data_IF_011423971552
#
_entry.id   IF_011423971552
#
_cell.length_a   1.000
_cell.length_b   1.000
_cell.length_c   1.000
_cell.angle_alpha   90.00
_cell.angle_beta   90.00
_cell.angle_gamma   90.00
#
_symmetry.space_group_name_H-M   'P 1'
#
loop_
_entity.id
_entity.type
_entity.pdbx_description
1 polymer ?
#
# COMPACT_ATOMS: atom_id res chain seq x y z
N UNK A 1 -7.35 -15.89 -10.22
CA UNK A 1 -6.38 -14.68 -10.79
C UNK A 1 -7.91 -14.07 -11.72
N UNK A 2 -8.55 -14.94 -12.47
CA UNK A 2 -9.72 -14.25 -13.27
C UNK A 2 -10.60 -13.47 -12.66
N UNK A 3 -10.88 -14.17 -11.11
CA UNK A 3 -12.16 -13.27 -10.43
C UNK A 3 -11.53 -11.61 -10.52
N UNK A 4 -10.45 -11.12 -10.27
CA UNK A 4 -9.21 -10.02 -9.62
C UNK A 4 -9.47 -9.31 -10.88
N UNK A 5 -8.94 -9.79 -12.20
CA UNK A 5 -8.72 -9.09 -13.00
C UNK A 5 -10.90 -8.81 -13.72
N UNK A 6 -11.49 -9.65 -13.84
CA UNK A 6 -13.15 -9.26 -14.44
C UNK A 6 -13.54 -8.49 -12.98
N UNK A 7 -13.20 -8.07 -11.88
CA UNK A 7 -13.47 -7.32 -11.20
C UNK A 7 -13.02 -5.94 -11.05
N UNK A 8 -11.53 -5.59 -11.77
CA UNK A 8 -10.85 -4.57 -12.08
C UNK A 8 -11.56 -4.23 -13.26
N UNK A 9 -11.62 -5.13 -14.49
CA UNK A 9 -13.14 -4.33 -15.55
C UNK A 9 -14.01 -4.15 -15.38
N UNK A 10 -14.86 -4.49 -14.34
CA UNK A 10 -16.16 -4.12 -13.95
C UNK A 10 -16.15 -2.78 -13.58
N UNK A 11 -14.94 -2.07 -12.72
CA UNK A 11 -14.47 -1.23 -11.74
C UNK A 11 -14.20 -0.29 -12.74
N UNK A 12 -13.30 -0.45 -13.98
CA UNK A 12 -12.39 0.30 -14.90
C UNK A 12 -13.90 0.76 -15.86
N UNK A 13 -14.84 0.65 -16.01
CA UNK A 13 -15.97 0.66 -17.01
C UNK A 13 -16.45 1.78 -15.99
N UNK A 14 -16.61 2.03 -14.64
CA UNK A 14 -17.34 2.45 -14.41
C UNK A 14 -16.44 4.12 -14.45
N UNK A 15 -16.81 5.16 -15.60
CA UNK A 15 -16.48 6.05 -16.48
C UNK A 15 -15.78 7.25 -15.31
N UNK A 16 -14.58 7.20 -15.23
CA UNK A 16 -14.25 8.54 -14.00
C UNK A 16 -14.65 9.61 -14.76
N UNK A 17 -14.46 11.17 -14.81
CA UNK A 17 -14.44 12.28 -15.87
C UNK A 17 -13.46 12.93 -15.75
N UNK A 18 -11.54 12.28 -15.35
CA UNK A 18 -11.17 13.25 -14.95
C UNK A 18 -10.03 12.05 -14.57
N UNK A 19 -9.45 11.12 -15.09
CA UNK A 19 -8.20 10.96 -15.20
C UNK A 19 -6.74 11.56 -14.92
N UNK A 20 -6.46 11.90 -13.43
CA UNK A 20 -5.51 12.42 -13.20
C UNK A 20 -4.41 11.13 -13.53
N UNK A 21 -3.16 11.67 -14.19
CA UNK A 21 -2.04 11.09 -15.27
C UNK A 21 -1.04 11.17 -13.69
N UNK A 22 -1.08 10.83 -12.64
CA UNK A 22 -0.19 10.12 -11.68
C UNK A 22 1.11 10.09 -12.16
N UNK A 23 2.06 10.30 -12.40
CA UNK A 23 3.14 9.33 -12.31
C UNK A 23 3.68 8.09 -11.79
N UNK A 24 2.96 7.06 -11.92
CA UNK A 24 3.05 5.79 -11.01
C UNK A 24 4.37 5.59 -11.10
N UNK A 25 5.59 6.19 -11.92
CA UNK A 25 7.04 5.43 -11.68
C UNK A 25 7.61 6.32 -10.30
N UNK A 26 7.14 6.99 -9.22
CA UNK A 26 7.41 7.51 -8.25
C UNK A 26 6.87 7.22 -6.96
N UNK A 27 5.78 6.26 -7.06
CA UNK A 27 5.33 5.59 -5.91
C UNK A 27 6.00 4.72 -5.12
N UNK A 28 6.94 4.99 -4.32
CA UNK A 28 7.76 4.24 -3.89
C UNK A 28 7.49 4.07 -2.03
N UNK A 29 7.31 4.97 -1.85
CA UNK A 29 6.84 5.27 0.02
C UNK A 29 5.27 4.70 0.55
N UNK A 30 5.42 4.22 1.45
CA UNK A 30 3.56 3.79 1.98
C UNK A 30 2.99 5.46 1.96
N UNK A 31 3.58 6.76 2.43
CA UNK A 31 3.14 7.63 2.30
C UNK A 31 2.55 8.37 1.37
N UNK A 32 3.16 7.69 0.15
CA UNK A 32 2.99 8.75 -1.29
C UNK A 32 1.58 7.88 -1.60
N UNK A 33 1.79 6.38 -1.50
CA UNK A 33 0.65 5.82 -2.24
C UNK A 33 -0.94 6.14 -1.34
N UNK A 34 -0.72 6.01 -0.35
CA UNK A 34 -1.84 6.78 0.78
C UNK A 34 -2.36 8.09 0.12
N UNK A 35 -1.35 8.97 0.35
CA UNK A 35 -2.16 10.22 0.15
C UNK A 35 -2.27 10.16 -1.62
N UNK A 36 -1.86 9.68 -2.71
CA UNK A 36 -2.47 9.53 -3.97
C UNK A 36 -3.75 8.79 -4.14
N UNK A 37 -4.30 7.99 -2.48
CA UNK A 37 -5.45 7.36 -2.77
C UNK A 37 -6.33 8.48 -2.52
N UNK A 38 -6.36 9.30 -1.44
CA UNK A 38 -7.04 10.46 -1.15
C UNK A 38 -6.92 11.41 -1.71
N UNK A 39 -5.66 11.92 -2.78
CA UNK A 39 -6.17 13.17 -3.69
C UNK A 39 -6.90 12.47 -4.59
N UNK A 40 -6.95 11.55 -5.18
CA UNK A 40 -8.18 10.72 -6.34
C UNK A 40 -9.68 10.33 -5.67
N UNK A 41 -9.27 10.67 -4.57
CA UNK A 41 -11.25 10.40 -3.56
C UNK A 41 -11.73 11.88 -4.05
N UNK A 42 -13.56 11.99 -4.84
CA UNK A 42 -14.01 10.25 -4.57
C UNK A 42 -13.76 9.54 -6.04
N UNK A 43 -13.01 9.84 -7.36
CA UNK A 43 -12.99 9.47 -8.43
C UNK A 43 -12.22 8.70 -8.47
N UNK A 44 -11.09 8.41 -8.02
CA UNK A 44 -10.12 7.29 -8.50
C UNK A 44 -10.32 6.26 -7.17
N UNK A 45 -10.45 5.93 -7.74
CA UNK A 45 -10.52 3.93 -6.68
C UNK A 45 -9.82 2.89 -6.68
N UNK A 46 -8.48 3.21 -7.41
CA UNK A 46 -7.69 2.31 -7.71
C UNK A 46 -6.38 3.41 -8.23
N UNK A 47 -4.95 2.30 -6.96
CA UNK A 47 -3.98 2.98 -8.02
C UNK A 47 -2.84 1.69 -8.93
N UNK A 48 -2.36 2.21 -9.88
CA UNK A 48 -1.42 1.45 -10.69
C UNK A 48 -0.35 1.30 -10.40
N UNK A 49 0.45 -0.30 -9.53
CA UNK A 49 1.32 -0.15 -9.24
C UNK A 49 2.03 -1.03 -10.22
N UNK A 50 3.18 -0.71 -10.73
CA UNK A 50 4.01 -1.73 -11.88
C UNK A 50 5.41 -2.22 -10.53
N UNK A 51 6.16 -1.29 -10.51
CA UNK A 51 7.96 -1.47 -10.24
C UNK A 51 7.44 -2.60 -8.82
N UNK A 52 6.83 -2.07 -7.89
CA UNK A 52 6.47 -3.20 -6.32
C UNK A 52 6.19 -4.41 -6.60
N UNK A 53 5.00 -4.53 -7.22
CA UNK A 53 4.19 -5.98 -7.46
C UNK A 53 5.73 -6.55 -8.35
N UNK A 54 6.27 -6.57 -8.95
CA UNK A 54 6.94 -6.76 -9.98
C UNK A 54 8.61 -7.31 -9.59
N UNK A 55 9.05 -6.61 -8.43
CA UNK A 55 10.07 -6.79 -7.88
C UNK A 55 9.86 -7.79 -6.61
N UNK A 56 8.84 -7.74 -6.09
CA UNK A 56 8.18 -8.94 -5.49
C UNK A 56 8.24 -10.20 -6.08
N UNK A 57 7.63 -10.14 -7.25
CA UNK A 57 7.75 -11.77 -7.80
C UNK A 57 9.04 -11.82 -8.20
N UNK A 58 9.69 -10.88 -8.62
CA UNK A 58 11.08 -11.29 -8.91
C UNK A 58 12.18 -12.15 -7.89
N UNK A 59 11.84 -11.11 -6.50
CA UNK A 59 12.47 -11.62 -5.31
C UNK A 59 12.22 -13.07 -5.06
N UNK A 60 10.80 -13.50 -5.10
CA UNK A 60 10.26 -14.49 -4.34
C UNK A 60 10.92 -15.79 -5.69
N UNK A 61 10.79 -15.65 -6.74
CA UNK A 61 11.36 -16.48 -7.74
C UNK A 61 12.63 -16.73 -7.04
N UNK A 62 13.33 -15.97 -6.82
CA UNK A 62 14.76 -16.39 -6.93
C UNK A 62 14.62 -17.02 -5.37
N UNK A 63 14.07 -16.92 -4.38
CA UNK A 63 14.13 -17.04 -2.98
C UNK A 63 14.04 -19.20 -3.20
N UNK A 64 12.58 -18.63 -4.39
CA UNK A 64 12.07 -19.95 -4.00
C UNK A 64 13.26 -20.75 -4.72
N UNK A 65 13.90 -20.52 -5.70
CA UNK A 65 15.30 -21.45 -6.78
C UNK A 65 16.57 -22.12 -5.89
N UNK A 66 16.43 -20.44 -4.72
CA UNK A 66 17.37 -20.96 -3.48
C UNK A 66 17.16 -22.00 -2.73
N UNK A 67 15.95 -22.25 -1.90
CA UNK A 67 15.28 -23.39 -1.50
C UNK A 67 15.59 -24.57 -2.46
N UNK A 68 15.03 -24.50 -3.48
CA UNK A 68 14.87 -25.83 -4.15
C UNK A 68 16.49 -26.70 -4.47
N UNK A 69 17.68 -25.73 -4.49
CA UNK A 69 18.75 -25.87 -4.34
C UNK A 69 19.44 -25.69 -3.49
N UNK A 70 18.34 -26.13 -2.50
CA UNK A 70 19.52 -26.14 -0.73
C UNK A 70 20.69 -25.17 -0.48
N UNK A 71 20.81 -23.66 -1.45
CA UNK A 71 21.50 -22.84 -1.22
C UNK A 71 21.78 -21.70 -0.79
N UNK A 72 20.51 -21.55 0.77
CA UNK A 72 20.39 -20.30 1.15
C UNK A 72 21.38 -20.26 2.14
N UNK A 73 22.04 -18.64 1.63
CA UNK A 73 22.94 -17.91 2.20
C UNK A 73 22.54 -17.59 3.64
N UNK A 74 23.18 -17.35 4.80
CA UNK A 74 22.96 -16.77 6.15
C UNK A 74 22.56 -15.76 5.63
N UNK A 75 22.91 -14.62 5.35
CA UNK A 75 22.44 -13.26 4.50
C UNK A 75 21.35 -13.22 4.13
N UNK A 76 20.56 -14.14 3.68
CA UNK A 76 19.48 -14.63 3.50
C UNK A 76 18.16 -14.88 4.53
N UNK A 77 18.64 -15.30 5.13
CA UNK A 77 18.00 -16.02 6.61
C UNK A 77 17.64 -14.26 7.47
N UNK A 78 18.83 -13.43 7.37
CA UNK A 78 18.70 -12.23 7.85
C UNK A 78 17.59 -11.02 6.95
N UNK A 79 17.91 -11.42 6.16
CA UNK A 79 17.11 -10.81 5.39
C UNK A 79 16.05 -11.03 5.59
N UNK A 80 16.00 -12.02 5.71
CA UNK A 80 13.90 -12.50 5.85
C UNK A 80 13.24 -12.34 7.42
N UNK A 81 13.91 -11.93 8.23
CA UNK A 81 13.75 -11.90 9.74
C UNK A 81 13.94 -13.01 10.59
N UNK A 82 14.51 -13.99 9.88
CA UNK A 82 14.89 -15.68 10.58
C UNK A 82 15.85 -15.40 11.71
N UNK A 83 15.24 -16.09 12.61
CA UNK A 83 16.99 -15.86 14.28
C UNK A 83 18.16 -16.79 13.36
N UNK A 84 19.29 -16.39 13.85
CA UNK A 84 20.52 -16.61 13.25
C UNK A 84 20.54 -18.51 13.82
N UNK A 85 20.22 -18.35 14.74
CA UNK A 85 20.47 -20.23 15.16
C UNK A 85 19.87 -21.26 13.81
N UNK A 86 18.72 -20.69 13.10
CA UNK A 86 17.61 -21.62 12.40
C UNK A 86 19.07 -22.03 11.59
N UNK A 87 19.04 -23.18 11.35
CA UNK A 87 20.45 -24.05 9.97
C UNK A 87 19.75 -23.62 8.93
N UNK A 88 20.42 -23.20 7.52
CA UNK A 88 19.87 -22.35 6.79
C UNK A 88 19.43 -23.63 5.39
N UNK A 89 19.23 -24.64 5.96
CA UNK A 89 18.87 -25.87 5.30
C UNK A 89 17.45 -25.98 5.56
N UNK A 90 17.14 -25.79 6.53
CA UNK A 90 15.41 -26.16 7.05
C UNK A 90 14.46 -24.66 6.51
N UNK A 91 14.75 -24.09 6.15
CA UNK A 91 14.51 -22.70 5.21
C UNK A 91 12.96 -23.69 4.01
N UNK A 92 11.93 -23.67 4.34
CA UNK A 92 11.07 -24.17 3.36
C UNK A 92 10.47 -22.59 3.11
N UNK A 93 9.53 -22.67 1.90
CA UNK A 93 8.68 -21.59 1.32
C UNK A 93 7.57 -20.89 2.75
N UNK A 94 7.22 -21.53 3.09
CA UNK A 94 6.26 -21.39 4.59
C UNK A 94 6.79 -20.88 5.28
N UNK A 95 8.40 -20.76 5.69
CA UNK A 95 9.09 -19.96 6.84
C UNK A 95 9.71 -18.36 6.27
N UNK A 96 9.49 -18.51 4.55
CA UNK A 96 9.56 -17.24 4.16
C UNK A 96 8.67 -16.36 4.01
N UNK A 97 7.37 -16.97 3.61
CA UNK A 97 6.46 -15.98 3.15
C UNK A 97 5.36 -16.36 4.28
N UNK A 98 4.65 -14.85 4.74
CA UNK A 98 3.90 -15.28 6.28
C UNK A 98 2.53 -15.86 5.31
N UNK A 99 1.72 -15.52 4.12
CA UNK A 99 1.11 -15.64 3.36
C UNK A 99 1.00 -16.55 2.98
N UNK A 100 1.64 -17.53 2.98
CA UNK A 100 1.73 -18.40 2.46
C UNK A 100 1.12 -19.71 2.70
N UNK A 101 0.84 -20.13 4.39
CA UNK A 101 -0.59 -20.96 4.48
C UNK A 101 -1.76 -20.66 4.66
N UNK A 102 -1.86 -19.33 4.40
CA UNK A 102 -3.28 -19.05 3.79
C UNK A 102 -3.29 -18.60 2.60
N UNK A 103 -2.54 -18.74 1.51
CA UNK A 103 -2.63 -18.97 0.24
C UNK A 103 -2.79 -20.81 -0.10
N UNK A 104 -2.00 -21.51 0.87
CA UNK A 104 -2.44 -22.72 0.39
C UNK A 104 -3.81 -23.49 0.77
N UNK A 105 -4.26 -23.05 2.13
CA UNK A 105 -5.28 -23.21 2.63
C UNK A 105 -6.48 -22.90 1.66
N UNK A 106 -6.43 -21.57 0.79
CA UNK A 106 -7.55 -21.19 -0.64
C UNK A 106 -7.28 -22.07 -1.68
N UNK A 107 -5.92 -22.09 -1.80
CA UNK A 107 -5.86 -23.40 -3.33
C UNK A 107 -5.92 -25.06 -2.71
N UNK A 108 -6.38 -25.39 -2.05
CA UNK A 108 -6.69 -26.72 -1.62
C UNK A 108 -5.54 -27.48 -1.83
N UNK A 109 -4.39 -26.72 -1.23
CA UNK A 109 -3.16 -27.49 -0.76
C UNK A 109 -2.52 -27.94 -2.60
N UNK A 110 -2.81 -27.00 -3.31
CA UNK A 110 -1.68 -27.06 -4.67
C UNK A 110 -0.37 -26.37 -4.99
N UNK A 111 0.00 -27.04 -5.63
CA UNK A 111 1.68 -26.75 -5.46
C UNK A 111 1.74 -24.96 -6.04
N UNK A 112 2.21 -23.70 -5.08
CA UNK A 112 1.96 -22.63 -5.72
C UNK A 112 3.17 -22.18 -6.16
N UNK A 113 3.49 -21.34 -7.51
CA UNK A 113 4.57 -21.18 -7.44
C UNK A 113 4.96 -19.66 -6.71
N UNK A 114 6.51 -19.90 -6.30
CA UNK A 114 7.10 -18.90 -5.34
C UNK A 114 7.35 -18.07 -5.55
N UNK A 115 6.80 -17.40 -6.94
CA UNK A 115 6.52 -16.36 -7.57
C UNK A 115 5.33 -15.55 -7.13
N UNK A 116 3.96 -16.37 -7.38
CA UNK A 116 2.61 -15.83 -7.04
C UNK A 116 2.43 -15.32 -5.46
N UNK A 117 2.82 -16.14 -4.75
CA UNK A 117 3.04 -16.32 -2.87
C UNK A 117 3.83 -14.93 -2.53
N UNK A 118 4.78 -14.60 -3.10
CA UNK A 118 5.55 -13.47 -3.29
C UNK A 118 4.55 -11.88 -3.10
N UNK A 119 3.70 -12.15 -4.46
CA UNK A 119 3.31 -10.89 -5.15
C UNK A 119 1.82 -10.97 -4.21
N UNK A 120 0.87 -11.79 -3.86
CA UNK A 120 0.41 -12.04 -3.08
C UNK A 120 0.48 -11.60 -1.32
N UNK A 121 1.68 -12.00 -0.92
CA UNK A 121 2.29 -11.58 0.32
C UNK A 121 2.09 -10.01 0.32
N UNK A 122 2.73 -9.42 -0.84
CA UNK A 122 3.17 -8.66 -0.64
C UNK A 122 1.77 -7.24 -0.88
N UNK A 123 0.96 -7.68 -1.47
CA UNK A 123 -0.47 -7.23 -1.75
C UNK A 123 -1.51 -7.22 -0.64
N UNK A 124 -1.51 -8.54 0.25
CA UNK A 124 -1.82 -8.69 1.44
C UNK A 124 -1.83 -8.49 2.55
N UNK A 125 -0.43 -8.66 2.84
CA UNK A 125 0.23 -8.79 4.15
C UNK A 125 0.55 -6.79 4.08
N UNK A 126 1.27 -7.12 3.29
CA UNK A 126 1.86 -5.39 3.03
C UNK A 126 1.52 -3.94 3.05
N UNK A 127 0.50 -4.14 1.80
CA UNK A 127 -0.15 -3.03 1.37
C UNK A 127 -1.62 -2.91 1.97
N UNK A 128 -1.83 -4.19 2.21
CA UNK A 128 -3.26 -4.03 3.33
C UNK A 128 -2.90 -3.81 4.90
N UNK A 129 -2.16 -3.73 5.01
CA UNK A 129 -1.45 -3.23 6.56
C UNK A 129 -1.22 -1.66 6.43
N UNK A 130 -0.86 -1.46 5.32
CA UNK A 130 -0.47 -0.40 5.19
C UNK A 130 -1.85 0.23 4.79
N UNK A 131 -2.40 0.08 4.27
CA UNK A 131 -3.76 0.70 4.09
C UNK A 131 -4.66 1.00 5.44
N UNK A 132 -4.60 -0.37 6.23
CA UNK A 132 -5.38 -0.16 7.73
C UNK A 132 -4.64 0.92 8.56
N UNK A 133 -3.39 0.83 8.32
CA UNK A 133 -2.87 1.71 9.18
C UNK A 133 -2.90 3.48 8.87
N UNK A 134 -3.56 3.36 7.58
CA UNK A 134 -3.55 4.83 7.29
C UNK A 134 -5.09 5.00 7.47
N UNK A 135 -5.90 4.37 7.44
CA UNK A 135 -7.65 4.29 7.31
C UNK A 135 -7.49 4.67 9.17
N UNK A 136 -6.69 3.53 10.24
CA UNK A 136 -6.66 4.28 11.62
C UNK A 136 -5.94 5.57 12.12
N UNK A 137 -5.45 6.02 11.75
CA UNK A 137 -4.70 6.86 11.48
C UNK A 137 -5.77 8.19 10.98
N UNK A 138 -6.71 8.11 10.06
CA UNK A 138 -7.25 9.29 9.56
C UNK A 138 -9.08 8.81 10.58
N UNK A 139 -9.20 7.88 11.61
CA UNK A 139 -10.03 7.10 12.03
C UNK A 139 -11.52 6.67 11.41
N UNK A 140 -11.20 6.19 9.88
CA UNK A 140 -12.01 6.15 8.90
C UNK A 140 -11.59 4.71 8.71
N UNK A 141 -12.39 3.51 8.77
CA UNK A 141 -12.36 2.15 8.50
C UNK A 141 -13.31 1.91 7.18
N UNK A 142 -13.62 2.61 6.04
CA UNK A 142 -14.25 1.98 5.20
C UNK A 142 -13.41 2.76 4.38
N UNK A 143 -12.74 2.73 3.16
CA UNK A 143 -11.97 3.07 1.88
C UNK A 143 -13.20 3.98 1.57
N UNK A 144 -14.57 4.29 1.02
CA UNK A 144 -15.56 4.97 0.83
C UNK A 144 -16.02 6.38 1.73
N UNK A 145 -15.25 6.41 2.55
CA UNK A 145 -15.07 7.24 3.87
C UNK A 145 -14.15 8.59 3.23
N UNK A 146 -13.11 8.34 2.56
CA UNK A 146 -11.63 8.93 2.58
C UNK A 146 -12.00 9.88 1.77
N UNK A 147 -12.00 11.20 1.91
CA UNK A 147 -11.82 12.35 1.22
C UNK A 147 -10.46 13.64 1.67
N UNK A 148 -10.57 14.05 0.46
CA UNK A 148 -9.79 14.88 0.12
C UNK A 148 -9.29 15.87 1.14
N UNK A 149 -10.12 16.25 2.49
CA UNK A 149 -10.16 17.17 3.37
C UNK A 149 -9.37 16.17 4.04
N UNK A 150 -8.82 15.01 4.50
CA UNK A 150 -8.19 14.04 4.98
C UNK A 150 -6.67 14.24 4.87
N UNK A 151 -6.70 14.89 4.17
CA UNK A 151 -4.84 15.67 3.80
C UNK A 151 -4.48 17.24 3.85
N UNK A 152 -3.41 17.54 4.39
CA UNK A 152 -3.70 18.80 4.54
C UNK A 152 -1.90 19.52 4.13
N UNK A 153 -2.59 20.31 3.28
CA UNK A 153 -0.86 21.03 2.76
C UNK A 153 -0.31 21.23 4.12
N UNK A 154 1.54 21.37 4.06
CA UNK A 154 2.22 21.74 5.50
C UNK A 154 3.16 22.63 5.17
N UNK A 155 3.41 22.65 3.25
CA UNK A 155 4.48 23.97 3.15
C UNK A 155 3.53 24.38 2.11
N UNK A 156 4.22 25.82 1.75
CA UNK A 156 3.95 27.24 1.25
C UNK A 156 3.71 26.03 -0.35
N UNK A 157 5.13 26.01 -0.68
CA UNK A 157 4.86 25.41 -2.15
C UNK A 157 3.95 24.11 -2.00
N UNK A 158 3.59 23.52 -1.25
CA UNK A 158 2.86 22.18 -1.59
C UNK A 158 0.76 22.83 -1.72
N UNK A 159 0.59 23.88 -0.72
CA UNK A 159 -0.21 25.34 -1.19
C UNK A 159 0.03 25.86 -2.52
N UNK A 160 0.55 26.09 -3.11
CA UNK A 160 0.19 27.07 -4.11
C UNK A 160 0.01 26.12 -5.44
N UNK A 161 1.02 24.84 -4.95
CA UNK A 161 0.39 23.76 -6.32
C UNK A 161 -0.19 23.15 -6.01
N UNK A 162 -1.25 23.16 -5.16
CA UNK A 162 -2.74 22.35 -4.61
C UNK A 162 -3.51 23.88 -5.27
N UNK A 163 -3.76 24.50 -4.55
CA UNK A 163 -4.28 26.25 -5.62
C UNK A 163 -4.08 26.03 -6.94
N UNK A 164 -2.73 25.78 -7.52
CA UNK A 164 -2.82 26.20 -9.05
C UNK A 164 -3.75 25.01 -9.89
N UNK A 165 -3.68 23.71 -9.31
CA UNK A 165 -4.32 22.73 -9.68
C UNK A 165 -5.89 22.51 -9.25
N UNK A 166 -6.46 23.79 -8.45
CA UNK A 166 -7.70 23.40 -7.80
C UNK A 166 -8.07 22.34 -7.30
N UNK A 167 -7.12 21.62 -6.62
CA UNK A 167 -7.32 20.42 -5.53
C UNK A 167 -8.46 20.30 -4.41
N UNK A 168 -8.50 21.32 -4.20
CA UNK A 168 -9.58 21.96 -3.12
C UNK A 168 -9.21 21.31 -1.92
N UNK A 169 -7.95 21.05 -1.28
CA UNK A 169 -6.52 20.60 -0.31
C UNK A 169 -6.38 22.10 0.78
N UNK A 170 -6.87 21.89 1.67
CA UNK A 170 -6.53 23.43 2.68
C UNK A 170 -5.12 22.80 3.83
N UNK A 171 -4.40 24.01 3.95
CA UNK A 171 -3.61 24.32 4.56
C UNK A 171 -3.18 23.81 6.26
N UNK A 172 -2.15 23.10 6.32
CA UNK A 172 -2.40 22.94 7.63
C UNK A 172 -2.36 24.61 8.95
N UNK A 173 -2.08 25.44 8.44
CA UNK A 173 -2.01 26.83 8.95
C UNK A 173 -3.59 26.96 9.48
N UNK A 174 -4.42 26.88 8.04
CA UNK A 174 -5.84 26.92 8.09
C UNK A 174 -6.31 26.52 9.26
N UNK A 175 -6.46 25.13 9.54
CA UNK A 175 -6.93 24.37 10.31
C UNK A 175 -6.73 24.70 11.95
N UNK A 176 -5.66 25.32 12.13
CA UNK A 176 -4.46 25.64 13.54
C UNK A 176 -5.33 26.99 13.85
N UNK A 177 -5.36 27.91 12.71
CA UNK A 177 -6.00 29.11 13.22
C UNK A 177 -7.42 29.17 13.13
N UNK A 178 -8.19 28.16 13.03
CA UNK A 178 -9.67 27.67 13.01
C UNK A 178 -9.86 27.42 14.73
N UNK A 179 -8.84 26.42 15.36
CA UNK A 179 -8.68 26.02 16.16
C UNK A 179 -8.76 26.99 17.26
N UNK A 180 -7.49 28.19 17.21
CA UNK A 180 -7.04 29.33 17.83
C UNK A 180 -8.96 30.12 17.96
N UNK A 181 -9.10 30.17 17.19
CA UNK A 181 -10.48 31.23 16.93
C UNK A 181 -10.99 30.45 17.71
N UNK A 182 -11.51 29.14 17.90
CA UNK A 182 -12.32 28.22 18.64
C UNK A 182 -12.60 28.73 19.85
N UNK A 183 -10.67 28.84 20.44
CA UNK A 183 -10.22 28.52 21.78
C UNK A 183 -10.68 29.98 22.02
N UNK A 184 -10.23 31.04 21.38
CA UNK A 184 -10.90 32.73 21.73
C UNK A 184 -12.22 32.27 22.03
N UNK A 185 -13.40 31.94 21.16
CA UNK A 185 -14.41 32.44 21.34
C UNK A 185 -15.30 31.28 22.44
N UNK A 186 -14.63 30.72 23.09
CA UNK A 186 -15.24 29.43 23.87
C UNK A 186 -14.90 29.96 25.40
N UNK A 187 -13.85 31.24 25.88
CA UNK A 187 -13.50 31.49 26.35
C UNK A 187 -12.69 30.88 27.56
N UNK A 188 -12.18 29.68 26.85
CA UNK A 188 -11.15 28.91 27.99
C UNK A 188 -10.23 29.03 27.77
N UNK A 189 -9.96 30.49 28.25
CA UNK A 189 -8.39 30.45 28.75
C UNK A 189 -8.07 30.44 30.18
#
# INVERSE_FOLDING_TARGET
MKDFFDKIEKITKAKSPRSYNLNSREINNKNQRSKTLVMGAPYDKFIAMAKAPITATMKAKYIGELIEKSQATPALLRNLGIPKDKNPKSLTLNKAFVEYDNLHRIHHGKKIPPSVVGVYTYLASKLGIDLKQLLAGIRKFKLDLIDRHDIACISQRAKDVCEKWNLGIESQESFDFELIKREIYSGNY
#
